data_IF_334394759549
#
_entry.id   IF_334394759549
#
_cell.length_a   1.000
_cell.length_b   1.000
_cell.length_c   1.000
_cell.angle_alpha   90.00
_cell.angle_beta   90.00
_cell.angle_gamma   90.00
#
_symmetry.space_group_name_H-M   'P 1'
#
loop_
_entity.id
_entity.type
_entity.pdbx_description
1 polymer ?
#
# COMPACT_ATOMS: atom_id res chain seq x y z
N UNK A 1 -3.52 -5.13 4.09
CA UNK A 1 -3.11 -4.02 3.12
C UNK A 1 -3.12 -2.72 3.74
N UNK A 2 -1.93 -2.65 4.15
CA UNK A 2 -1.83 -1.00 4.79
C UNK A 2 -0.81 -0.06 4.59
N UNK A 3 -0.71 1.25 4.94
CA UNK A 3 0.39 1.94 4.24
C UNK A 3 0.66 3.08 5.12
N UNK A 4 1.73 4.02 5.39
CA UNK A 4 2.43 4.82 6.86
C UNK A 4 1.37 5.66 6.50
N UNK A 5 1.09 6.66 7.43
CA UNK A 5 0.54 7.67 7.52
C UNK A 5 1.10 8.94 6.27
N UNK A 6 2.62 8.77 6.05
CA UNK A 6 3.23 9.76 5.23
C UNK A 6 2.69 9.62 3.21
N UNK A 7 2.08 8.51 3.03
CA UNK A 7 1.41 7.98 1.91
C UNK A 7 0.16 8.29 1.97
N UNK A 8 -0.53 8.75 3.13
CA UNK A 8 -1.86 9.19 2.86
C UNK A 8 -1.74 10.85 2.49
N UNK A 9 -0.79 11.16 3.02
CA UNK A 9 -0.72 13.03 3.24
C UNK A 9 -0.23 13.40 1.67
N UNK A 10 0.53 12.30 1.26
CA UNK A 10 0.96 12.46 -0.36
C UNK A 10 -0.09 12.05 -1.34
N UNK A 11 -0.77 11.46 -0.69
CA UNK A 11 -2.26 11.43 -1.72
C UNK A 11 -2.42 12.69 -1.67
N UNK A 12 -3.23 13.41 -0.53
CA UNK A 12 -3.92 14.40 -0.71
C UNK A 12 -3.06 15.74 -1.80
N UNK A 13 -1.62 15.86 -1.80
CA UNK A 13 -0.51 16.37 -2.42
C UNK A 13 -0.19 16.03 -4.20
N UNK A 14 -0.14 15.24 -3.92
CA UNK A 14 0.84 14.45 -5.11
C UNK A 14 -0.04 12.89 -5.86
N UNK A 15 -1.06 12.99 -5.00
CA UNK A 15 -1.85 11.65 -5.67
C UNK A 15 -2.72 11.99 -6.92
N UNK A 16 -3.03 10.70 -7.46
CA UNK A 16 -3.91 11.33 -8.58
C UNK A 16 -5.64 11.60 -8.05
N UNK A 17 -6.33 12.45 -8.63
CA UNK A 17 -7.41 12.75 -8.22
C UNK A 17 -8.13 11.56 -7.26
N UNK A 18 -8.50 10.61 -7.55
CA UNK A 18 -9.33 9.66 -6.90
C UNK A 18 -8.61 9.41 -5.43
N UNK A 19 -6.83 9.57 -5.58
CA UNK A 19 -6.16 9.16 -4.02
C UNK A 19 -6.30 10.00 -3.19
N UNK A 20 -6.45 11.16 -3.77
CA UNK A 20 -6.63 12.27 -3.39
C UNK A 20 -8.05 12.76 -2.20
N UNK A 21 -8.94 12.40 -3.01
CA UNK A 21 -10.47 12.56 -2.76
C UNK A 21 -10.52 11.14 -1.41
N UNK A 22 -10.54 10.13 -1.80
CA UNK A 22 -10.43 9.29 -1.00
C UNK A 22 -9.52 9.42 0.43
N UNK A 23 -8.15 9.89 0.44
CA UNK A 23 -7.27 10.93 1.31
C UNK A 23 -8.11 11.37 2.17
N UNK A 24 -9.13 12.39 1.56
CA UNK A 24 -9.74 13.47 2.40
C UNK A 24 -10.87 12.41 3.07
N UNK A 25 -11.82 12.06 2.03
CA UNK A 25 -12.99 11.44 2.64
C UNK A 25 -12.59 10.42 3.67
N UNK A 26 -11.74 9.76 3.84
CA UNK A 26 -11.11 8.57 5.06
C UNK A 26 -11.27 8.93 6.75
N UNK A 27 -10.78 10.55 6.69
CA UNK A 27 -10.67 10.82 8.01
C UNK A 27 -12.17 11.16 8.14
N UNK A 28 -12.94 11.15 7.65
CA UNK A 28 -14.54 11.24 8.10
C UNK A 28 -15.54 9.80 9.11
N UNK A 29 -14.06 8.58 8.73
CA UNK A 29 -14.99 7.59 8.90
C UNK A 29 -14.21 7.01 10.31
N UNK A 30 -15.03 6.39 11.25
CA UNK A 30 -14.40 5.64 12.62
C UNK A 30 -13.48 4.58 12.19
N UNK A 31 -11.98 4.60 13.16
CA UNK A 31 -11.51 3.64 13.12
C UNK A 31 -11.43 2.43 12.35
N UNK A 32 -12.74 1.87 12.85
CA UNK A 32 -12.88 0.28 12.57
C UNK A 32 -13.25 0.42 10.72
N UNK A 33 -14.31 1.29 10.49
CA UNK A 33 -14.67 1.80 8.85
C UNK A 33 -13.48 1.89 8.04
N UNK A 34 -12.58 3.20 8.99
CA UNK A 34 -11.43 3.40 8.12
C UNK A 34 -10.39 1.77 7.24
N UNK A 35 -10.12 1.22 8.91
CA UNK A 35 -9.45 0.48 8.54
C UNK A 35 -9.77 -1.16 7.46
N UNK A 36 -11.05 -0.95 7.09
CA UNK A 36 -11.59 -1.92 5.99
C UNK A 36 -11.60 -1.26 5.00
N UNK A 37 -12.13 -0.05 4.71
CA UNK A 37 -12.21 0.71 3.76
C UNK A 37 -10.92 1.06 2.90
N UNK A 38 -9.85 1.31 3.95
CA UNK A 38 -8.52 1.61 3.51
C UNK A 38 -8.29 0.21 2.77
N UNK A 39 -8.04 -0.87 3.20
CA UNK A 39 -7.42 -1.98 2.77
C UNK A 39 -8.19 -2.52 1.55
N UNK A 40 -9.86 -1.65 1.31
CA UNK A 40 -10.37 -2.16 0.07
C UNK A 40 -10.01 -0.97 -1.24
N UNK A 41 -9.61 0.01 -0.96
CA UNK A 41 -9.66 1.14 -1.41
C UNK A 41 -7.86 0.69 -2.30
N UNK A 42 -7.08 0.33 -1.24
CA UNK A 42 -5.37 -0.11 -1.39
C UNK A 42 -5.27 -1.21 -2.93
N UNK A 43 -6.33 -2.40 -2.39
CA UNK A 43 -6.57 -2.85 -3.21
C UNK A 43 -7.54 -2.71 -5.26
N UNK A 44 -7.92 -1.54 -4.99
CA UNK A 44 -8.33 -1.12 -6.24
C UNK A 44 -7.37 -0.52 -7.11
N UNK A 45 -7.97 0.03 -7.81
CA UNK A 45 -7.17 0.75 -9.23
C UNK A 45 -6.70 2.05 -8.63
N UNK A 46 -7.29 3.03 -7.96
CA UNK A 46 -7.11 4.10 -7.66
C UNK A 46 -5.77 3.95 -6.39
N UNK A 47 -5.60 2.92 -5.63
CA UNK A 47 -4.84 2.50 -4.32
C UNK A 47 -3.08 2.17 -5.42
N UNK A 48 -3.75 1.24 -6.31
CA UNK A 48 -3.00 0.70 -7.01
C UNK A 48 -2.20 1.91 -7.93
N UNK A 49 -2.66 3.46 -8.16
CA UNK A 49 -2.22 4.28 -9.02
C UNK A 49 -1.39 5.11 -7.78
N UNK A 50 -1.83 4.78 -6.64
CA UNK A 50 -1.55 5.63 -5.08
C UNK A 50 0.23 5.39 -4.51
N UNK A 51 -0.07 3.59 -4.74
CA UNK A 51 1.88 3.15 -4.96
C UNK A 51 2.59 2.90 -5.96
N UNK A 52 2.10 3.33 -7.55
CA UNK A 52 3.08 3.33 -8.06
C UNK A 52 3.29 5.10 -7.80
N UNK A 53 2.83 5.77 -7.75
CA UNK A 53 3.32 7.02 -7.80
C UNK A 53 3.93 7.15 -6.76
N UNK A 54 3.87 7.09 -5.73
CA UNK A 54 4.90 6.76 -4.21
C UNK A 54 6.22 6.20 -4.61
N UNK A 55 5.86 5.29 -4.94
CA UNK A 55 7.38 4.70 -5.48
C UNK A 55 8.26 5.24 -6.84
N UNK A 56 7.61 5.78 -7.20
CA UNK A 56 8.00 6.91 -8.27
C UNK A 56 9.20 7.95 -7.50
N UNK A 57 8.62 8.32 -6.24
CA UNK A 57 9.62 9.25 -5.29
C UNK A 57 10.88 8.78 -5.24
N UNK A 58 11.13 7.56 -5.18
CA UNK A 58 12.10 6.77 -5.33
C UNK A 58 12.19 6.65 -3.66
N UNK A 59 13.06 5.85 -2.80
CA UNK A 59 13.55 5.26 -1.58
C UNK A 59 13.99 6.50 -0.86
N UNK A 60 14.79 7.83 -1.33
CA UNK A 60 15.40 8.91 -0.49
C UNK A 60 13.96 9.75 0.24
N UNK A 61 13.15 9.73 -1.26
CA UNK A 61 12.35 10.77 -0.87
C UNK A 61 11.25 10.17 0.05
N UNK A 62 10.49 8.82 0.10
CA UNK A 62 10.22 7.93 0.03
C UNK A 62 10.41 8.01 1.79
N UNK A 63 11.38 8.05 2.32
CA UNK A 63 11.65 7.77 3.80
C UNK A 63 11.86 9.27 4.14
N UNK A 64 12.58 10.20 3.82
CA UNK A 64 12.29 11.35 3.92
C UNK A 64 11.57 11.83 4.27
N UNK A 65 9.98 11.79 3.73
CA UNK A 65 8.63 12.18 3.97
C UNK A 65 8.29 10.69 5.24
N UNK A 66 8.28 10.06 5.17
CA UNK A 66 8.25 9.17 6.77
C UNK A 66 8.49 9.31 8.04
N UNK A 67 9.72 9.84 7.47
CA UNK A 67 10.53 10.85 9.02
C UNK A 67 9.93 12.20 9.23
N UNK A 68 9.63 12.86 8.27
CA UNK A 68 8.32 14.30 8.45
C UNK A 68 7.38 14.14 8.96
N UNK A 69 7.14 12.44 8.82
CA UNK A 69 5.50 12.37 9.25
C UNK A 69 5.47 11.18 9.80
N UNK A 70 5.64 10.57 10.81
CA UNK A 70 5.72 9.73 12.05
C UNK A 70 4.64 8.78 12.14
N UNK A 71 4.73 7.42 11.98
CA UNK A 71 3.64 6.77 12.45
C UNK A 71 4.33 5.32 13.17
N UNK A 72 3.71 5.11 14.63
CA UNK A 72 4.52 4.87 15.19
C UNK A 72 3.45 3.41 15.19
N UNK A 73 2.72 3.36 14.61
CA UNK A 73 1.43 2.28 14.09
C UNK A 73 1.84 1.12 13.06
N UNK A 74 3.16 1.83 12.58
CA UNK A 74 3.67 1.07 10.87
C UNK A 74 4.97 0.25 11.36
N UNK A 75 5.07 -0.32 10.98
CA UNK A 75 6.45 -1.06 10.82
C UNK A 75 7.61 -0.69 10.23
N UNK A 76 8.83 -0.25 10.90
CA UNK A 76 9.87 0.06 10.97
C UNK A 76 10.89 -0.44 9.72
N UNK A 77 11.48 0.15 8.93
CA UNK A 77 12.26 -0.53 7.35
C UNK A 77 11.65 -1.06 6.66
N UNK A 78 10.35 -0.04 6.26
CA UNK A 78 9.68 -0.51 5.59
C UNK A 78 9.52 0.90 4.39
N UNK A 79 9.11 0.79 3.36
CA UNK A 79 9.07 1.81 2.37
C UNK A 79 7.88 2.65 2.46
N UNK A 80 6.94 2.27 3.33
CA UNK A 80 5.50 2.89 3.70
C UNK A 80 4.39 1.82 3.11
N UNK A 81 4.93 0.73 2.37
CA UNK A 81 3.75 -0.18 1.72
C UNK A 81 3.69 -1.37 2.42
N UNK A 82 2.79 -1.78 3.03
CA UNK A 82 2.81 -3.55 3.63
C UNK A 82 1.67 -3.92 2.91
N UNK A 83 1.52 -5.02 2.49
CA UNK A 83 0.84 -5.56 1.79
C UNK A 83 0.80 -6.99 2.51
N UNK A 84 -0.24 -7.01 3.28
CA UNK A 84 -0.33 -8.27 4.39
C UNK A 84 -0.74 -9.31 4.19
N UNK A 85 -1.25 -9.61 2.68
CA UNK A 85 -1.19 -11.11 1.92
C UNK A 85 -0.58 -12.07 2.20
N UNK A 86 -0.72 -12.68 2.75
CA UNK A 86 0.08 -14.45 2.83
C UNK A 86 -0.20 -14.37 1.49
N UNK A 87 1.23 -14.35 0.76
CA UNK A 87 1.26 -15.55 -0.55
C UNK A 87 1.45 -16.53 -0.21
N UNK A 88 0.15 -17.25 -0.78
CA UNK A 88 -0.17 -18.56 -0.60
C UNK A 88 1.20 -18.25 -1.64
N UNK A 89 2.08 -19.57 -1.40
CA UNK A 89 2.97 -19.89 -2.20
C UNK A 89 1.65 -20.99 -3.10
N UNK A 90 1.44 -20.17 -4.39
CA UNK A 90 1.09 -21.47 -5.40
C UNK A 90 2.90 -21.94 -5.98
N UNK A 91 3.09 -22.87 -5.03
CA UNK A 91 3.96 -24.08 -6.18
C UNK A 91 3.21 -24.44 -7.19
N UNK A 92 3.37 -23.62 -7.98
CA UNK A 92 2.96 -24.29 -9.25
C UNK A 92 3.51 -25.80 -9.53
N UNK A 93 2.99 -26.96 -9.58
CA UNK A 93 3.49 -27.91 -9.56
C UNK A 93 3.70 -27.94 -10.63
N UNK A 94 5.24 -28.18 -11.12
CA UNK A 94 5.38 -28.58 -12.54
C UNK A 94 5.03 -30.08 -12.85
N UNK A 95 4.08 -30.52 -13.48
CA UNK A 95 3.79 -31.76 -13.78
C UNK A 95 4.74 -31.99 -14.91
N UNK A 96 5.85 -32.29 -14.36
CA UNK A 96 6.96 -33.00 -15.00
C UNK A 96 6.45 -34.50 -15.22
N UNK A 97 6.20 -35.01 -16.36
CA UNK A 97 5.95 -36.21 -17.08
C UNK A 97 7.06 -37.33 -16.70
N UNK A 98 6.52 -38.47 -16.09
CA UNK A 98 7.63 -39.43 -16.47
C UNK A 98 8.28 -39.70 -17.31
N UNK A 99 9.56 -39.41 -17.46
CA UNK A 99 10.13 -40.42 -18.99
C UNK A 99 10.31 -41.91 -18.52
N UNK A 100 9.66 -42.95 -19.22
CA UNK A 100 9.45 -44.15 -18.65
C UNK A 100 11.19 -44.93 -19.87
N UNK A 101 12.05 -44.68 -19.15
CA UNK A 101 12.93 -46.09 -19.51
C UNK A 101 12.25 -47.71 -20.62
#
# INVERSE_FOLDING_TARGET
MRVHKAVWHFAVTGGNDYARRYAINRLELDDSMQIERDSKFLRGRGGMRLRSAWYKLGDKECKRRMLVTPDDTFPEGTNGILDERKRGSRIRAKNTKPIKL
#
